data_IF_333819186799
#
_entry.id   IF_333819186799
#
_cell.length_a   1.000
_cell.length_b   1.000
_cell.length_c   1.000
_cell.angle_alpha   90.00
_cell.angle_beta   90.00
_cell.angle_gamma   90.00
#
_symmetry.space_group_name_H-M   'P 1'
#
loop_
_entity.id
_entity.type
_entity.pdbx_description
1 polymer ?
#
# COMPACT_ATOMS: atom_id res chain seq x y z
N UNK A 1 -27.60 -22.60 -4.33
CA UNK A 1 -27.67 -21.79 -3.41
C UNK A 1 -26.91 -20.34 -3.46
N UNK A 2 -28.00 -19.19 -4.31
CA UNK A 2 -27.00 -17.88 -4.39
C UNK A 2 -26.75 -17.64 -3.08
N UNK A 3 -24.76 -17.54 -2.93
CA UNK A 3 -24.62 -16.70 -1.62
C UNK A 3 -25.39 -15.37 -1.51
N UNK A 4 -25.83 -15.02 -0.31
CA UNK A 4 -26.16 -14.20 0.15
C UNK A 4 -25.24 -13.12 0.01
N UNK A 5 -24.72 -11.93 -0.57
CA UNK A 5 -24.34 -10.91 -0.64
C UNK A 5 -23.97 -9.84 0.70
N UNK A 6 -23.15 -9.88 1.47
CA UNK A 6 -22.70 -9.54 2.67
C UNK A 6 -22.47 -8.04 2.60
N UNK A 7 -21.92 -7.51 1.70
CA UNK A 7 -21.09 -6.24 1.44
C UNK A 7 -22.52 -5.17 0.94
N UNK A 8 -22.71 -3.78 1.75
CA UNK A 8 -23.71 -3.02 1.47
C UNK A 8 -23.01 -1.71 1.70
N UNK A 9 -24.14 -0.80 1.26
CA UNK A 9 -24.21 0.65 1.14
C UNK A 9 -25.82 0.78 1.53
N UNK A 10 -25.64 1.99 2.47
CA UNK A 10 -27.09 2.34 3.51
C UNK A 10 -26.83 3.91 3.19
N UNK A 11 -27.22 4.75 2.31
CA UNK A 11 -27.64 6.44 2.46
C UNK A 11 -28.82 6.39 3.33
N UNK A 12 -28.74 7.10 4.15
CA UNK A 12 -30.03 7.22 4.79
C UNK A 12 -30.39 8.79 5.74
N UNK A 13 -30.78 9.26 5.40
CA UNK A 13 -30.37 11.08 5.73
C UNK A 13 -29.90 11.35 5.76
N UNK A 14 -28.30 11.93 6.95
CA UNK A 14 -27.26 12.14 7.20
C UNK A 14 -26.40 11.50 7.46
N UNK A 15 -26.78 10.05 7.15
CA UNK A 15 -25.76 8.67 7.97
C UNK A 15 -26.14 7.72 6.30
N UNK A 16 -24.32 7.48 6.32
CA UNK A 16 -23.70 7.09 5.57
C UNK A 16 -23.49 5.44 6.25
N UNK A 17 -23.55 4.42 5.57
CA UNK A 17 -23.20 2.92 6.52
C UNK A 17 -22.07 2.33 5.41
N UNK A 18 -21.49 1.82 5.00
CA UNK A 18 -20.81 1.21 4.46
C UNK A 18 -19.67 -0.32 5.07
N UNK A 19 -20.00 -1.72 4.66
CA UNK A 19 -19.87 -2.10 5.47
C UNK A 19 -20.00 -3.96 5.04
N UNK A 20 -19.69 -4.63 5.84
CA UNK A 20 -19.89 -6.19 5.22
C UNK A 20 -20.25 -7.02 6.53
N UNK A 21 -20.12 -8.23 6.57
CA UNK A 21 -20.31 -9.22 7.67
C UNK A 21 -19.51 -9.12 8.78
N UNK A 22 -17.92 -8.11 8.27
CA UNK A 22 -17.27 -8.25 9.21
C UNK A 22 -16.82 -7.28 10.13
N UNK A 23 -17.37 -6.08 9.46
CA UNK A 23 -16.98 -4.50 9.97
C UNK A 23 -18.19 -3.71 9.10
N UNK A 24 -17.85 -2.64 9.82
CA UNK A 24 -18.90 -1.48 9.49
C UNK A 24 -18.20 -0.13 9.81
N UNK A 25 -18.39 0.85 8.91
CA UNK A 25 -18.12 2.46 8.88
C UNK A 25 -19.01 3.15 8.53
N UNK A 26 -19.59 3.80 9.74
CA UNK A 26 -20.43 4.47 9.49
C UNK A 26 -20.05 6.07 9.82
N UNK A 27 -20.57 7.11 8.87
CA UNK A 27 -20.12 8.45 8.12
C UNK A 27 -21.26 9.11 8.89
N UNK A 28 -21.33 10.39 9.50
CA UNK A 28 -21.76 11.58 8.99
C UNK A 28 -22.16 12.18 7.66
N UNK A 29 -23.09 12.60 7.05
CA UNK A 29 -23.28 12.52 5.83
C UNK A 29 -23.38 13.99 5.69
N UNK A 30 -22.47 14.89 5.17
CA UNK A 30 -22.45 16.32 5.10
C UNK A 30 -22.08 16.73 3.71
N UNK A 31 -23.22 17.10 2.72
CA UNK A 31 -23.25 16.54 1.41
C UNK A 31 -22.20 16.33 0.53
N UNK A 32 -21.19 15.24 0.98
CA UNK A 32 -20.73 14.11 0.39
C UNK A 32 -19.42 14.00 0.89
N UNK A 33 -19.13 15.04 1.71
CA UNK A 33 -18.04 14.67 2.40
C UNK A 33 -18.03 14.42 4.16
N UNK A 34 -17.86 13.06 4.16
CA UNK A 34 -17.97 12.34 4.91
C UNK A 34 -16.68 12.49 6.62
N UNK A 35 -17.50 12.24 7.39
CA UNK A 35 -17.32 12.03 8.61
C UNK A 35 -17.38 10.48 9.59
N UNK A 36 -16.47 10.22 10.02
CA UNK A 36 -17.04 8.80 10.60
C UNK A 36 -17.12 9.54 11.84
N UNK A 37 -18.24 8.77 12.43
CA UNK A 37 -19.15 8.36 13.57
C UNK A 37 -19.14 7.23 14.31
N UNK A 38 -18.60 6.04 13.62
CA UNK A 38 -18.16 5.10 15.03
C UNK A 38 -17.49 4.06 13.25
N UNK A 39 -17.31 3.15 14.50
CA UNK A 39 -16.33 1.75 13.54
C UNK A 39 -16.26 0.80 14.02
N UNK A 40 -17.40 0.02 13.47
CA UNK A 40 -17.61 -1.29 14.25
C UNK A 40 -17.18 -2.89 13.73
N UNK A 41 -16.20 -3.58 14.61
CA UNK A 41 -15.87 -4.90 14.54
C UNK A 41 -17.14 -5.62 14.71
N UNK A 42 -17.53 -6.09 13.48
CA UNK A 42 -18.79 -7.32 13.89
C UNK A 42 -18.25 -8.83 14.47
N UNK A 43 -17.55 -9.15 13.74
CA UNK A 43 -16.94 -10.16 14.26
C UNK A 43 -16.80 -10.41 15.66
N UNK A 44 -16.45 -9.57 16.43
CA UNK A 44 -16.26 -9.00 18.43
C UNK A 44 -17.53 -8.63 18.60
N UNK A 45 -18.13 -7.96 17.75
CA UNK A 45 -19.48 -7.30 18.20
C UNK A 45 -19.64 -5.66 18.86
N UNK A 46 -18.03 -5.74 18.40
CA UNK A 46 -17.27 -4.19 19.26
C UNK A 46 -17.86 -2.85 18.59
N UNK A 47 -17.48 -1.46 19.21
CA UNK A 47 -17.83 -0.88 18.52
C UNK A 47 -17.31 0.48 18.98
N UNK A 48 -15.72 1.10 18.44
CA UNK A 48 -15.37 2.27 18.50
C UNK A 48 -16.06 3.44 17.72
N UNK A 49 -16.77 4.56 18.75
CA UNK A 49 -17.50 5.75 18.33
C UNK A 49 -16.33 6.77 18.07
N UNK A 50 -16.57 6.86 17.19
CA UNK A 50 -15.73 8.59 16.94
C UNK A 50 -16.56 10.33 17.12
N UNK A 51 -15.49 10.68 17.04
CA UNK A 51 -16.41 12.46 17.01
C UNK A 51 -17.38 12.90 15.88
N UNK A 52 -16.38 12.09 14.99
CA UNK A 52 -17.40 13.15 13.68
C UNK A 52 -16.93 14.43 13.66
N UNK A 53 -16.31 15.38 13.86
CA UNK A 53 -16.07 16.88 13.78
C UNK A 53 -15.63 17.15 12.58
N UNK A 54 -14.83 16.66 12.17
CA UNK A 54 -13.96 16.96 10.77
C UNK A 54 -13.90 16.03 10.02
N UNK A 55 -14.08 16.23 8.58
CA UNK A 55 -13.94 15.42 7.32
C UNK A 55 -12.68 14.27 7.45
N UNK A 56 -13.44 13.24 7.06
CA UNK A 56 -12.05 12.36 6.75
C UNK A 56 -11.15 12.54 5.74
N UNK A 57 -11.80 12.89 4.95
CA UNK A 57 -10.58 13.51 3.51
C UNK A 57 -10.57 15.40 3.85
N UNK A 58 -9.20 15.38 3.73
CA UNK A 58 -9.71 17.03 4.04
C UNK A 58 -7.92 17.42 3.17
N UNK A 59 -8.14 18.32 1.52
CA UNK A 59 -6.94 18.45 1.16
C UNK A 59 -7.75 20.06 0.45
N UNK A 60 -9.14 20.80 0.42
CA UNK A 60 -9.16 22.16 -0.33
C UNK A 60 -10.10 23.00 1.15
N UNK A 61 -10.09 24.00 0.86
CA UNK A 61 -11.09 24.94 1.52
C UNK A 61 -12.96 25.06 1.02
N UNK A 62 -13.23 25.11 1.73
CA UNK A 62 -14.73 25.45 1.89
C UNK A 62 -15.46 24.32 2.06
N UNK A 63 -17.18 24.31 1.93
CA UNK A 63 -18.05 23.56 2.32
C UNK A 63 -18.26 22.35 1.11
N UNK A 64 -18.57 21.41 1.60
CA UNK A 64 -19.27 20.50 0.16
C UNK A 64 -20.11 20.79 -0.18
N UNK A 65 -20.55 20.81 -1.18
CA UNK A 65 -22.00 20.84 -2.10
C UNK A 65 -22.26 19.28 -3.01
N UNK A 66 -23.49 19.41 -3.64
CA UNK A 66 -23.67 18.48 -4.79
C UNK A 66 -23.21 16.75 -4.40
N UNK A 67 -23.37 16.77 -3.06
CA UNK A 67 -22.87 15.35 -2.31
C UNK A 67 -23.82 14.26 -3.14
N UNK A 68 -23.44 13.60 -3.60
CA UNK A 68 -23.97 12.23 -4.59
C UNK A 68 -23.57 10.76 -4.12
N UNK A 69 -24.71 9.76 -4.26
CA UNK A 69 -23.51 7.98 -3.65
C UNK A 69 -24.36 7.65 -4.35
N UNK A 70 -23.48 6.79 -5.22
CA UNK A 70 -23.79 5.44 -5.61
C UNK A 70 -22.92 4.19 -5.61
N UNK A 71 -23.59 2.85 -5.91
CA UNK A 71 -23.30 1.52 -5.63
C UNK A 71 -23.36 0.64 -6.45
N UNK A 72 -22.33 -0.48 -6.88
CA UNK A 72 -22.53 -0.89 -7.98
C UNK A 72 -21.46 -2.41 -7.63
N UNK A 73 -22.43 -3.71 -7.83
CA UNK A 73 -21.45 -4.74 -7.61
C UNK A 73 -20.60 -4.80 -8.97
N UNK A 74 -19.21 -5.56 -8.53
CA UNK A 74 -17.81 -5.36 -9.78
C UNK A 74 -17.73 -6.69 -9.70
N UNK A 75 -17.67 -7.38 -10.47
CA UNK A 75 -17.35 -8.68 -10.73
C UNK A 75 -15.91 -8.66 -10.95
N UNK A 76 -14.89 -10.02 -10.76
CA UNK A 76 -13.84 -10.00 -10.55
C UNK A 76 -13.19 -9.72 -12.11
N UNK A 77 -12.12 -9.37 -12.79
CA UNK A 77 -11.49 -9.03 -13.21
C UNK A 77 -10.66 -10.23 -13.95
N UNK A 78 -10.21 -10.48 -12.97
CA UNK A 78 -8.91 -11.96 -13.10
C UNK A 78 -7.99 -11.36 -11.89
N UNK A 79 -8.07 -9.85 -11.87
CA UNK A 79 -7.07 -9.18 -11.24
C UNK A 79 -7.28 -8.87 -9.82
N UNK A 80 -8.40 -8.15 -10.11
CA UNK A 80 -9.20 -7.72 -9.16
C UNK A 80 -10.34 -8.89 -8.76
N UNK A 81 -10.48 -8.86 -7.29
CA UNK A 81 -11.67 -9.88 -6.82
C UNK A 81 -12.84 -9.05 -6.91
N UNK A 82 -14.12 -9.73 -7.00
CA UNK A 82 -15.31 -9.11 -6.61
C UNK A 82 -15.66 -8.65 -5.35
N UNK A 83 -15.91 -7.22 -6.11
CA UNK A 83 -16.18 -6.55 -4.68
C UNK A 83 -17.62 -5.62 -4.53
N UNK A 84 -18.05 -5.24 -3.73
CA UNK A 84 -19.08 -3.85 -4.13
C UNK A 84 -18.74 -2.87 -3.96
N UNK A 85 -18.56 -1.78 -5.27
CA UNK A 85 -17.93 -0.38 -5.18
C UNK A 85 -19.11 0.60 -4.62
N UNK A 86 -18.91 1.47 -4.28
CA UNK A 86 -19.58 2.42 -3.65
C UNK A 86 -18.71 3.84 -3.81
N UNK A 87 -19.39 4.87 -4.60
CA UNK A 87 -18.71 5.93 -4.72
C UNK A 87 -19.66 7.14 -4.40
N UNK A 88 -18.81 8.03 -3.64
CA UNK A 88 -18.92 9.20 -3.14
C UNK A 88 -18.57 10.69 -4.12
N UNK A 89 -19.38 11.54 -4.80
CA UNK A 89 -18.86 11.99 -5.59
C UNK A 89 -19.12 13.94 -4.83
N UNK A 90 -18.91 14.67 -4.90
CA UNK A 90 -18.89 16.18 -4.08
C UNK A 90 -18.23 17.30 -4.78
N UNK A 91 -18.63 18.27 -4.73
CA UNK A 91 -18.11 19.70 -4.74
C UNK A 91 -17.39 19.97 -4.01
N UNK A 92 -16.16 20.54 -3.84
CA UNK A 92 -14.92 21.32 -2.25
C UNK A 92 -14.60 22.40 -3.05
N UNK A 93 -15.12 23.82 -3.13
CA UNK A 93 -14.39 24.82 -3.96
C UNK A 93 -14.23 24.86 -5.31
N UNK A 94 -13.42 25.03 -5.46
CA UNK A 94 -13.06 24.45 -7.52
C UNK A 94 -12.29 22.73 -7.62
N UNK A 95 -12.71 22.19 -6.90
CA UNK A 95 -12.47 20.79 -6.98
C UNK A 95 -14.08 19.95 -6.67
N UNK A 96 -13.78 18.95 -7.97
CA UNK A 96 -14.79 17.91 -7.63
C UNK A 96 -13.77 16.92 -7.05
N UNK A 97 -14.61 16.17 -5.91
CA UNK A 97 -13.86 15.31 -4.91
C UNK A 97 -14.77 13.77 -5.46
N UNK A 98 -14.08 12.52 -5.45
CA UNK A 98 -14.63 11.45 -6.15
C UNK A 98 -14.06 10.31 -5.13
N UNK A 99 -14.46 10.00 -4.03
CA UNK A 99 -14.07 8.77 -3.27
C UNK A 99 -14.64 7.77 -3.82
N UNK A 100 -13.89 6.21 -3.72
CA UNK A 100 -14.33 4.95 -4.25
C UNK A 100 -13.63 4.03 -3.06
N UNK A 101 -14.96 3.60 -2.85
CA UNK A 101 -15.01 3.32 -1.52
C UNK A 101 -14.85 1.26 -2.24
N UNK A 102 -14.21 0.20 -1.21
CA UNK A 102 -14.12 -1.39 -2.15
C UNK A 102 -14.35 -2.02 -0.87
N UNK A 103 -15.79 -2.42 -0.57
CA UNK A 103 -16.10 -3.57 -0.29
C UNK A 103 -15.91 -4.93 -0.33
N UNK A 104 -14.72 -5.68 0.02
CA UNK A 104 -14.77 -7.21 -0.10
C UNK A 104 -15.57 -7.86 0.66
N UNK A 105 -15.94 -9.00 0.35
CA UNK A 105 -16.91 -10.00 1.07
C UNK A 105 -16.15 -10.49 2.17
N UNK A 106 -15.97 -10.80 3.48
CA UNK A 106 -15.55 -11.79 4.67
C UNK A 106 -14.34 -10.65 5.49
N UNK A 107 -14.15 -9.79 4.49
CA UNK A 107 -12.91 -9.02 5.14
C UNK A 107 -12.94 -7.68 6.33
N UNK A 108 -12.45 -7.81 7.32
CA UNK A 108 -12.66 -6.53 8.30
C UNK A 108 -12.05 -5.45 8.15
N UNK A 109 -12.22 -5.31 6.62
CA UNK A 109 -11.15 -4.45 6.28
C UNK A 109 -11.79 -3.26 4.86
N UNK A 110 -11.91 -2.00 4.90
CA UNK A 110 -12.72 -1.20 3.83
C UNK A 110 -11.33 -0.63 3.21
N UNK A 111 -11.35 -0.80 1.91
CA UNK A 111 -9.94 0.22 1.00
C UNK A 111 -11.10 1.13 0.52
N UNK A 112 -10.30 2.40 0.29
CA UNK A 112 -10.62 3.82 -0.40
C UNK A 112 -9.82 4.45 -1.22
N UNK A 113 -10.09 4.78 -2.39
CA UNK A 113 -9.25 5.25 -3.19
C UNK A 113 -9.96 6.57 -3.46
N UNK A 114 -9.28 8.11 -3.70
CA UNK A 114 -9.52 8.97 -3.55
C UNK A 114 -9.26 9.48 -4.91
N UNK A 115 -10.01 10.68 -5.93
CA UNK A 115 -9.31 10.87 -7.32
C UNK A 115 -10.04 12.66 -7.42
N UNK A 116 -9.70 13.43 -7.83
CA UNK A 116 -9.62 15.06 -7.52
C UNK A 116 -9.67 15.19 -8.86
N UNK A 117 -10.57 16.56 -9.31
CA UNK A 117 -10.57 17.23 -10.70
C UNK A 117 -10.54 18.31 -10.44
N UNK A 118 -10.10 19.22 -11.24
CA UNK A 118 -10.59 20.69 -10.82
C UNK A 118 -9.07 21.18 -11.29
N UNK A 119 -9.14 22.61 -10.22
CA UNK A 119 -8.02 23.55 -9.88
C UNK A 119 -7.85 24.00 -8.98
N UNK A 120 -6.80 23.77 -7.68
CA UNK A 120 -6.56 23.75 -6.84
C UNK A 120 -5.37 25.55 -6.30
N UNK A 121 -5.64 26.30 -5.70
CA UNK A 121 -4.53 27.28 -5.17
C UNK A 121 -3.60 26.41 -4.21
N UNK A 122 -2.79 26.25 -4.67
CA UNK A 122 -1.59 26.08 -4.11
C UNK A 122 -1.61 25.08 -2.84
N UNK A 123 -1.37 23.68 -3.03
CA UNK A 123 -1.55 22.67 -1.92
C UNK A 123 -0.13 23.36 -1.21
N UNK A 124 -0.27 23.78 -0.25
CA UNK A 124 1.08 24.60 0.68
C UNK A 124 1.43 23.25 0.73
N UNK A 125 3.04 23.09 -0.06
CA UNK A 125 3.76 21.95 0.54
C UNK A 125 4.38 22.63 1.78
N UNK A 126 4.67 21.73 2.95
CA UNK A 126 5.44 21.75 3.73
C UNK A 126 6.99 21.69 3.10
N UNK A 127 7.66 22.54 3.38
CA UNK A 127 8.96 23.02 2.54
C UNK A 127 9.44 21.90 2.31
N UNK A 128 10.31 21.52 0.99
CA UNK A 128 10.31 20.05 0.38
C UNK A 128 11.86 19.91 1.12
N UNK A 129 11.49 19.33 1.89
CA UNK A 129 12.43 18.55 2.86
C UNK A 129 13.24 17.29 2.09
N UNK A 130 13.63 17.91 0.71
CA UNK A 130 14.74 16.52 0.36
C UNK A 130 15.43 16.21 0.69
N UNK A 131 15.80 17.10 2.22
CA UNK A 131 17.28 16.31 2.72
C UNK A 131 17.20 16.11 4.21
N UNK A 132 15.91 15.59 4.22
CA UNK A 132 16.22 15.11 6.00
C UNK A 132 17.29 13.64 5.88
N UNK A 133 18.20 14.35 6.28
CA UNK A 133 19.39 13.26 6.82
C UNK A 133 18.55 12.20 7.90
N UNK A 134 18.49 10.89 7.37
CA UNK A 134 18.35 9.82 8.48
C UNK A 134 18.51 9.68 9.92
N UNK A 135 19.56 10.43 9.90
CA UNK A 135 20.61 10.61 11.36
C UNK A 135 19.51 11.36 12.64
N UNK A 136 18.70 12.29 11.74
CA UNK A 136 17.62 13.18 12.75
C UNK A 136 16.26 12.78 12.74
N UNK A 137 15.57 11.74 12.62
CA UNK A 137 14.46 10.88 13.49
C UNK A 137 13.95 12.20 14.21
N UNK A 138 13.99 12.43 15.40
CA UNK A 138 13.87 12.88 16.76
C UNK A 138 13.55 15.12 15.86
N UNK A 139 13.79 15.41 15.45
CA UNK A 139 14.13 16.74 14.65
C UNK A 139 13.05 16.83 13.42
N UNK A 140 12.81 15.60 13.01
CA UNK A 140 11.37 16.10 11.81
C UNK A 140 10.33 15.77 12.76
N UNK A 141 9.96 15.61 13.76
CA UNK A 141 8.85 15.36 15.04
C UNK A 141 8.43 16.40 14.93
N UNK A 142 9.27 17.03 15.27
CA UNK A 142 9.04 19.05 15.81
C UNK A 142 8.02 19.50 14.75
N UNK A 143 8.64 19.78 13.77
CA UNK A 143 8.56 20.32 12.26
C UNK A 143 6.53 20.12 12.18
N UNK A 144 6.26 19.29 12.50
CA UNK A 144 4.91 19.11 12.32
C UNK A 144 3.50 20.53 12.56
N UNK A 145 4.09 21.54 12.00
CA UNK A 145 3.44 22.88 12.18
C UNK A 145 2.44 22.62 11.96
N UNK A 146 1.49 23.82 12.43
CA UNK A 146 -0.44 23.50 11.81
C UNK A 146 -0.88 24.12 10.31
N UNK A 147 0.23 23.91 9.61
CA UNK A 147 -0.15 23.71 8.01
C UNK A 147 -0.90 22.42 7.54
N UNK A 148 -2.32 23.11 7.42
CA UNK A 148 -3.36 21.99 6.39
C UNK A 148 -3.00 20.84 5.63
N UNK A 149 -2.10 20.20 6.60
CA UNK A 149 -1.47 19.10 5.58
C UNK A 149 -2.68 18.22 4.84
N UNK A 150 -2.65 17.97 3.73
CA UNK A 150 -3.63 17.25 3.24
C UNK A 150 -4.14 15.54 3.23
N UNK A 151 -4.87 15.84 3.70
CA UNK A 151 -5.43 14.41 4.64
C UNK A 151 -6.40 13.34 3.39
N UNK A 152 -6.08 11.99 3.63
CA UNK A 152 -6.49 11.24 2.32
C UNK A 152 -7.72 10.34 3.61
N UNK A 153 -7.60 10.27 4.56
CA UNK A 153 -8.17 9.22 5.24
C UNK A 153 -8.27 9.68 6.73
N UNK A 154 -9.22 9.71 7.69
CA UNK A 154 -9.10 10.17 9.42
C UNK A 154 -10.09 9.49 9.97
N UNK A 155 -9.81 9.27 11.05
CA UNK A 155 -10.31 9.07 12.09
C UNK A 155 -10.39 9.57 13.51
N UNK A 156 -11.42 10.43 14.18
CA UNK A 156 -11.25 11.01 15.18
C UNK A 156 -12.00 10.59 16.76
N UNK A 157 -11.36 9.02 17.48
CA UNK A 157 -11.92 8.02 18.08
C UNK A 157 -12.21 8.59 19.82
N UNK A 158 -12.98 7.95 20.70
CA UNK A 158 -13.34 8.63 21.99
C UNK A 158 -12.16 7.52 22.52
N UNK A 159 -11.54 7.70 23.84
CA UNK A 159 -10.87 7.37 24.52
C UNK A 159 -9.17 8.63 24.64
N UNK A 160 -8.70 7.78 25.63
CA UNK A 160 -7.20 8.56 26.15
C UNK A 160 -6.33 7.30 26.14
N UNK A 161 -6.38 5.95 25.71
CA UNK A 161 -5.89 5.05 26.25
C UNK A 161 -5.17 4.32 24.82
N UNK A 162 -4.65 4.87 24.23
CA UNK A 162 -4.24 4.85 22.73
C UNK A 162 -2.72 4.48 22.33
N UNK A 163 -2.34 3.13 22.07
CA UNK A 163 -1.24 2.30 21.79
C UNK A 163 -1.02 2.20 20.22
N UNK A 164 -0.29 2.97 19.86
CA UNK A 164 -0.16 3.32 18.28
C UNK A 164 1.67 2.25 17.71
N UNK A 165 1.43 1.33 16.79
CA UNK A 165 2.58 1.37 16.02
C UNK A 165 2.68 1.75 14.63
N UNK A 166 3.53 2.30 14.38
CA UNK A 166 3.88 2.47 12.82
C UNK A 166 4.61 1.21 12.15
N UNK A 167 4.97 1.49 11.06
CA UNK A 167 5.50 0.06 10.55
C UNK A 167 5.85 0.91 9.01
N UNK A 168 7.15 0.95 8.80
CA UNK A 168 7.59 1.12 7.91
C UNK A 168 8.61 0.22 6.57
N UNK A 169 8.06 -0.05 5.74
CA UNK A 169 8.79 -0.69 4.53
C UNK A 169 10.17 -0.31 4.00
N UNK A 170 11.00 -0.93 4.31
CA UNK A 170 12.74 -0.26 3.59
C UNK A 170 12.85 -1.20 2.39
N UNK A 171 13.54 -0.16 1.80
CA UNK A 171 14.11 -0.86 0.16
C UNK A 171 15.47 -1.61 0.19
N UNK A 172 16.03 -1.13 1.44
CA UNK A 172 17.23 -1.46 1.58
C UNK A 172 17.54 -2.99 1.83
N UNK A 173 17.22 -3.95 1.72
CA UNK A 173 17.24 -5.20 1.68
C UNK A 173 18.09 -5.69 2.14
N UNK A 174 19.41 -5.66 1.39
CA UNK A 174 21.19 -6.47 1.65
C UNK A 174 21.69 -5.80 2.55
N UNK A 175 21.54 -4.56 3.65
CA UNK A 175 22.41 -3.86 4.35
C UNK A 175 22.06 -4.10 5.91
N UNK A 176 20.76 -4.33 5.93
CA UNK A 176 20.34 -4.22 7.49
C UNK A 176 19.55 -5.84 8.01
N UNK A 177 19.67 -6.66 7.16
CA UNK A 177 18.68 -8.26 7.48
C UNK A 177 17.39 -7.38 7.85
N UNK A 178 16.94 -6.35 7.74
CA UNK A 178 15.46 -5.41 8.22
C UNK A 178 14.67 -5.48 7.08
N UNK A 179 13.77 -5.63 6.68
CA UNK A 179 12.43 -5.44 5.58
C UNK A 179 11.64 -4.36 6.48
N UNK A 180 11.71 -4.30 7.60
CA UNK A 180 10.86 -3.15 8.21
C UNK A 180 11.07 -2.68 9.07
N UNK A 181 10.92 -1.34 9.73
CA UNK A 181 10.81 -0.33 10.94
C UNK A 181 9.83 -0.45 11.56
N UNK A 182 10.09 -0.53 12.92
CA UNK A 182 8.70 -1.13 13.81
C UNK A 182 8.57 0.04 15.04
N UNK A 183 8.02 1.01 14.90
CA UNK A 183 8.11 2.05 16.01
C UNK A 183 6.76 2.05 17.12
N UNK A 184 7.10 1.56 17.92
CA UNK A 184 5.73 1.59 19.31
C UNK A 184 5.50 3.20 19.99
N UNK A 185 4.38 4.13 20.14
CA UNK A 185 4.74 5.04 21.31
C UNK A 185 2.87 5.10 21.52
N UNK A 186 2.83 6.31 22.75
CA UNK A 186 1.44 6.49 23.04
C UNK A 186 1.43 8.20 21.96
N UNK A 187 0.33 8.33 21.76
CA UNK A 187 0.31 9.40 21.10
C UNK A 187 -0.72 10.43 21.56
N UNK A 188 0.67 10.96 22.63
CA UNK A 188 -0.32 11.99 23.80
C UNK A 188 0.19 13.80 23.23
N UNK A 189 0.40 13.58 22.19
CA UNK A 189 1.25 14.74 21.48
C UNK A 189 0.92 14.55 20.25
N UNK A 190 1.18 15.63 19.24
CA UNK A 190 0.47 15.88 17.86
C UNK A 190 2.21 15.28 17.51
N UNK A 191 2.34 14.00 16.67
CA UNK A 191 3.67 13.49 16.12
C UNK A 191 3.41 13.05 14.35
N UNK A 192 4.31 13.07 13.70
CA UNK A 192 4.29 12.27 12.37
C UNK A 192 5.20 11.06 12.29
N UNK A 193 4.38 10.01 12.01
CA UNK A 193 5.71 8.78 11.60
C UNK A 193 5.60 8.94 9.83
N UNK A 194 6.36 8.14 9.74
CA UNK A 194 6.67 6.95 8.41
C UNK A 194 6.01 5.74 8.26
N UNK A 195 5.59 5.53 7.59
CA UNK A 195 5.34 3.69 7.70
C UNK A 195 3.83 3.76 6.15
N UNK A 196 3.92 2.04 5.83
CA UNK A 196 2.87 2.06 5.05
C UNK A 196 1.49 1.51 5.98
N UNK A 197 1.94 1.28 7.00
CA UNK A 197 1.03 0.84 7.94
C UNK A 197 1.39 1.72 9.34
N UNK A 198 -0.02 1.83 10.06
CA UNK A 198 -0.11 2.07 11.59
C UNK A 198 -1.72 1.40 12.04
N UNK A 199 -1.16 0.74 12.78
CA UNK A 199 -1.79 -0.14 13.62
C UNK A 199 -2.05 1.02 15.71
N UNK A 200 -3.04 1.47 15.84
CA UNK A 200 -3.95 1.58 16.90
C UNK A 200 -4.85 0.66 17.54
N UNK A 201 -4.39 0.44 19.23
CA UNK A 201 -5.16 -0.36 19.91
C UNK A 201 -5.33 0.91 21.42
N UNK A 202 -6.75 0.68 21.67
CA UNK A 202 -7.51 1.14 23.04
C UNK A 202 -7.03 -0.14 23.79
N UNK A 203 -5.99 0.25 24.69
CA UNK A 203 -5.55 -0.80 26.20
C UNK A 203 -6.60 -1.16 26.73
N UNK A 204 -7.61 -0.21 27.18
CA UNK A 204 -8.42 -0.74 28.09
C UNK A 204 -9.68 -1.92 27.55
N UNK A 205 -10.02 -1.71 26.21
CA UNK A 205 -11.41 -2.83 25.54
C UNK A 205 -10.35 -3.59 24.89
N UNK A 206 -9.14 -3.26 24.69
CA UNK A 206 -8.27 -4.10 23.53
C UNK A 206 -9.02 -4.03 22.03
N UNK A 207 -10.08 -3.23 21.58
CA UNK A 207 -10.10 -2.82 20.36
C UNK A 207 -9.05 -1.74 19.56
N UNK A 208 -9.34 -2.09 18.40
CA UNK A 208 -8.03 -1.37 17.43
C UNK A 208 -8.29 -1.43 16.02
N UNK A 209 -7.93 -0.60 15.29
CA UNK A 209 -7.68 -1.07 14.07
C UNK A 209 -6.19 -0.15 13.40
N UNK A 210 -6.61 -0.72 12.11
CA UNK A 210 -5.51 -0.33 10.95
C UNK A 210 -5.61 0.30 10.23
N UNK A 211 -4.60 1.21 10.18
CA UNK A 211 -4.51 2.31 8.52
C UNK A 211 -3.48 1.48 7.51
N UNK A 212 -3.71 0.86 6.58
CA UNK A 212 -2.87 0.62 5.27
C UNK A 212 -2.68 1.71 4.57
N UNK A 213 -1.49 2.01 4.42
CA UNK A 213 -1.59 3.41 3.35
C UNK A 213 -0.97 2.46 1.87
N UNK A 214 -1.81 2.62 0.36
CA UNK A 214 -1.30 2.22 -0.47
C UNK A 214 -0.26 3.01 -1.06
N UNK A 215 0.92 2.84 -1.25
CA UNK A 215 1.77 3.69 -1.52
C UNK A 215 3.05 3.22 -1.75
N UNK A 216 4.03 3.58 -2.27
CA UNK A 216 5.43 3.10 -2.29
C UNK A 216 6.35 3.71 -0.79
N UNK A 217 7.09 3.03 -0.55
CA UNK A 217 8.25 3.20 0.55
C UNK A 217 8.31 4.94 0.87
N UNK A 218 8.69 5.52 1.81
CA UNK A 218 8.87 6.92 2.22
C UNK A 218 9.98 7.40 0.98
N UNK A 219 10.92 6.88 0.51
CA UNK A 219 11.81 7.67 0.29
C UNK A 219 11.38 7.50 -1.13
N UNK A 220 10.56 6.82 -2.27
CA UNK A 220 10.08 6.69 -3.64
C UNK A 220 8.76 7.18 -3.85
N UNK A 221 8.29 7.86 -2.49
CA UNK A 221 7.06 8.87 -2.83
C UNK A 221 7.15 9.47 -3.42
N UNK A 222 5.94 10.25 -4.36
CA UNK A 222 5.69 11.37 -5.55
C UNK A 222 5.74 12.35 -3.98
N UNK A 223 5.81 13.52 -4.19
CA UNK A 223 5.27 14.87 -3.31
C UNK A 223 5.52 14.28 -1.31
N UNK A 224 6.50 13.91 -1.42
CA UNK A 224 6.21 13.10 0.05
C UNK A 224 6.86 14.73 0.93
N UNK A 225 5.68 14.56 2.10
CA UNK A 225 5.64 15.26 2.75
C UNK A 225 6.27 15.07 4.38
N UNK A 226 7.18 14.31 4.59
CA UNK A 226 8.07 13.86 5.14
C UNK A 226 7.00 12.77 6.26
N UNK A 227 5.85 12.58 6.49
CA UNK A 227 5.10 11.56 7.02
C UNK A 227 4.21 11.07 6.10
N UNK A 228 3.77 9.95 6.75
CA UNK A 228 2.95 9.35 6.34
C UNK A 228 1.41 9.22 7.00
N UNK A 229 1.44 8.93 8.25
CA UNK A 229 0.87 9.21 9.41
C UNK A 229 0.19 10.72 10.47
N UNK A 230 -0.04 10.86 10.49
CA UNK A 230 0.43 11.80 11.86
C UNK A 230 -1.33 11.78 12.92
N UNK A 231 -0.91 11.58 13.96
CA UNK A 231 -1.23 11.24 15.39
C UNK A 231 -1.43 12.36 16.22
N UNK A 232 -2.45 12.60 16.57
CA UNK A 232 -2.78 13.47 17.59
C UNK A 232 -3.75 13.10 19.05
N UNK A 233 -3.14 12.51 20.29
CA UNK A 233 -4.42 11.82 21.42
C UNK A 233 -5.02 10.75 20.29
N UNK A 234 -5.83 10.88 20.20
CA UNK A 234 -7.35 10.22 19.59
C UNK A 234 -7.72 10.28 18.44
N UNK A 235 -6.78 11.19 17.29
CA UNK A 235 -6.83 11.76 16.37
C UNK A 235 -6.12 11.21 15.28
N UNK A 236 -6.22 10.45 14.02
CA UNK A 236 -5.19 9.25 13.60
C UNK A 236 -5.69 9.70 11.84
N UNK A 237 -4.13 10.08 11.53
CA UNK A 237 -4.76 10.87 9.68
C UNK A 237 -3.89 9.90 8.88
N UNK A 238 -3.94 9.65 7.78
CA UNK A 238 -2.80 8.96 6.77
C UNK A 238 -2.69 10.20 5.89
N UNK A 239 -1.42 11.26 5.53
CA UNK A 239 -1.43 12.25 4.25
C UNK A 239 -0.06 12.01 3.87
N UNK A 240 0.03 12.76 2.47
CA UNK A 240 0.73 12.59 1.72
C UNK A 240 0.15 11.94 0.87
N UNK A 241 -0.79 12.51 0.01
CA UNK A 241 -1.86 12.07 -0.98
C UNK A 241 -0.91 11.58 -2.61
N UNK A 242 0.38 11.69 -2.35
CA UNK A 242 1.21 11.36 -3.87
C UNK A 242 1.24 12.40 -4.65
N UNK A 243 0.68 13.63 -5.25
CA UNK A 243 0.48 14.66 -6.05
C UNK A 243 0.54 15.87 -5.25
N UNK A 244 0.95 16.91 -6.56
CA UNK A 244 0.76 18.38 -6.00
C UNK A 244 -0.55 18.80 -6.91
N UNK A 245 -0.11 20.08 -6.66
CA UNK A 245 -1.27 21.32 -6.59
C UNK A 245 -1.49 21.27 -8.47
N UNK A 246 0.06 21.10 -8.93
CA UNK A 246 0.11 20.86 -10.75
C UNK A 246 -0.15 19.61 -10.96
N UNK A 247 -0.47 19.01 -10.52
CA UNK A 247 -0.89 17.20 -10.84
C UNK A 247 -2.33 16.69 -11.23
N UNK A 248 -3.19 18.05 -10.55
CA UNK A 248 -4.67 18.00 -10.46
C UNK A 248 -5.23 18.20 -11.94
N UNK A 249 -5.43 17.54 -12.72
CA UNK A 249 -6.11 18.40 -14.00
C UNK A 249 -7.34 18.54 -13.74
N UNK A 250 -7.40 19.97 -14.50
CA UNK A 250 -8.88 20.32 -14.78
C UNK A 250 -10.28 19.43 -15.29
N UNK A 251 -9.35 19.18 -16.37
CA UNK A 251 -10.97 18.50 -16.61
C UNK A 251 -10.76 16.90 -16.65
N UNK A 252 -9.72 15.92 -16.23
CA UNK A 252 -9.40 14.67 -16.14
C UNK A 252 -9.50 14.20 -14.67
N UNK A 253 -10.03 12.83 -14.50
CA UNK A 253 -9.42 12.44 -13.01
C UNK A 253 -8.46 12.50 -12.40
N UNK A 254 -7.49 13.15 -11.56
CA UNK A 254 -6.28 12.64 -10.87
C UNK A 254 -6.19 11.49 -9.45
N UNK A 255 -5.90 10.77 -9.79
CA UNK A 255 -5.63 9.50 -8.50
C UNK A 255 -4.56 9.58 -7.51
N UNK A 256 -5.41 9.75 -6.38
CA UNK A 256 -4.37 9.70 -5.09
C UNK A 256 -3.94 8.55 -4.61
N UNK A 257 -3.29 8.25 -3.49
CA UNK A 257 -2.47 7.35 -2.78
C UNK A 257 -4.05 6.63 -1.91
N UNK A 258 -4.01 5.49 -2.21
CA UNK A 258 -5.42 4.74 -1.40
C UNK A 258 -4.60 4.37 -0.34
N UNK A 259 -6.01 4.18 0.98
CA UNK A 259 -6.01 4.20 1.78
C UNK A 259 -6.82 2.78 2.09
N UNK A 260 -6.05 2.21 3.26
CA UNK A 260 -7.15 0.89 3.79
C UNK A 260 -7.58 1.21 5.57
N UNK A 261 -8.82 0.76 5.74
CA UNK A 261 -8.70 1.05 7.34
C UNK A 261 -10.11 -0.27 7.64
N UNK A 262 -9.14 -1.10 8.41
CA UNK A 262 -9.71 -1.98 9.01
C UNK A 262 -9.33 -1.99 10.89
N UNK A 263 -9.96 -3.37 11.24
CA UNK A 263 -10.35 -3.46 12.32
C UNK A 263 -10.18 -5.10 13.22
N UNK A 264 -9.49 -4.78 14.42
CA UNK A 264 -9.15 -5.99 15.31
C UNK A 264 -9.96 -5.75 16.90
N UNK A 265 -10.14 -6.72 17.50
CA UNK A 265 -10.16 -6.66 18.87
C UNK A 265 -8.81 -7.97 19.52
N UNK A 266 -8.22 -7.47 20.57
CA UNK A 266 -6.94 -8.24 20.94
C UNK A 266 -5.78 -7.76 20.88
N UNK A 267 -4.40 -8.40 20.74
CA UNK A 267 -3.17 -8.39 20.48
C UNK A 267 -2.78 -8.06 19.09
N UNK A 268 -1.43 -7.87 19.30
CA UNK A 268 -0.66 -7.43 17.51
C UNK A 268 -0.54 -8.43 16.96
N UNK A 269 -1.52 -10.28 17.53
CA UNK A 269 -1.46 -11.45 16.43
C UNK A 269 -2.65 -11.11 15.49
N UNK A 270 -3.98 -10.30 16.68
CA UNK A 270 -4.94 -10.04 16.05
C UNK A 270 -4.92 -9.02 15.29
N UNK A 271 -4.75 -8.13 15.20
CA UNK A 271 -4.43 -7.22 14.14
C UNK A 271 -3.46 -7.72 12.80
N UNK A 272 -2.34 -8.67 13.10
CA UNK A 272 -1.92 -8.60 11.80
C UNK A 272 -2.92 -10.01 11.25
N UNK A 273 -3.41 -10.93 11.89
CA UNK A 273 -4.40 -11.45 11.13
C UNK A 273 -5.52 -10.75 10.78
N UNK A 274 -5.78 -9.77 10.95
CA UNK A 274 -6.72 -8.81 10.11
C UNK A 274 -6.32 -7.95 9.09
N UNK A 275 -5.42 -7.92 9.19
CA UNK A 275 -4.54 -7.06 8.10
C UNK A 275 -4.48 -8.65 6.94
N UNK A 276 -4.02 -9.57 7.40
CA UNK A 276 -3.46 -10.78 6.47
C UNK A 276 -5.03 -11.43 5.59
N UNK A 277 -5.92 -11.02 6.62
CA UNK A 277 -7.04 -11.77 5.78
C UNK A 277 -8.02 -10.55 4.92
N UNK A 278 -7.43 -9.19 5.07
CA UNK A 278 -7.78 -8.44 3.70
C UNK A 278 -7.01 -8.64 2.55
N UNK A 279 -5.42 -8.84 3.27
CA UNK A 279 -4.27 -9.21 1.91
C UNK A 279 -4.88 -10.55 1.12
N UNK A 280 -5.26 -11.38 1.81
CA UNK A 280 -5.39 -12.87 1.33
C UNK A 280 -6.72 -12.71 0.51
N UNK A 281 -7.65 -11.85 0.65
CA UNK A 281 -8.89 -11.49 -0.21
C UNK A 281 -8.78 -11.09 -1.72
N UNK A 282 -7.52 -9.82 -1.58
CA UNK A 282 -6.75 -9.51 -2.99
C UNK A 282 -6.08 -10.47 -3.39
N UNK A 283 -5.24 -11.27 -3.09
CA UNK A 283 -4.61 -12.05 -3.51
C UNK A 283 -5.03 -13.12 -4.63
N UNK A 284 -4.82 -13.34 -5.80
CA UNK A 284 -5.10 -14.37 -6.37
C UNK A 284 -4.41 -15.72 -6.24
N UNK A 285 -4.35 -16.61 -5.77
CA UNK A 285 -4.04 -18.07 -5.46
C UNK A 285 -3.24 -18.42 -6.74
N UNK A 286 -2.46 -18.73 -7.47
CA UNK A 286 -1.65 -19.78 -8.57
C UNK A 286 -1.05 -20.81 -8.28
N UNK A 287 -1.31 -21.97 -7.79
CA UNK A 287 -0.41 -22.90 -7.13
C UNK A 287 1.05 -23.27 -7.69
N UNK A 288 1.00 -22.92 -9.26
CA UNK A 288 2.46 -23.05 -9.97
C UNK A 288 3.76 -22.00 -9.89
N UNK A 289 2.99 -20.69 -9.13
CA UNK A 289 3.90 -19.50 -8.67
C UNK A 289 3.89 -19.79 -7.37
N UNK A 290 2.68 -19.93 -6.52
CA UNK A 290 3.16 -19.70 -5.11
C UNK A 290 3.57 -20.85 -4.02
N UNK A 291 3.51 -22.48 -4.95
CA UNK A 291 4.04 -23.43 -4.43
C UNK A 291 5.77 -23.57 -5.17
N UNK A 292 5.91 -22.61 -5.86
CA UNK A 292 7.44 -22.83 -6.61
C UNK A 292 8.59 -22.62 -5.40
N UNK A 293 9.42 -23.77 -5.82
CA UNK A 293 11.04 -23.95 -4.74
C UNK A 293 11.48 -23.12 -5.53
N UNK A 294 12.20 -21.82 -6.25
CA UNK A 294 12.95 -21.73 -7.21
C UNK A 294 14.49 -21.74 -6.71
N UNK A 295 15.65 -21.90 -7.30
CA UNK A 295 16.58 -21.87 -8.00
C UNK A 295 16.88 -20.43 -8.61
N UNK A 296 17.77 -19.17 -7.70
CA UNK A 296 18.63 -18.63 -8.86
C UNK A 296 19.49 -18.14 -8.81
N UNK A 297 20.53 -18.08 -9.97
CA UNK A 297 21.66 -18.46 -9.90
C UNK A 297 22.58 -17.25 -9.43
N UNK A 298 21.94 -16.27 -9.10
CA UNK A 298 22.24 -14.91 -8.48
C UNK A 298 22.85 -15.40 -6.92
N UNK A 299 22.43 -16.68 -6.37
CA UNK A 299 23.15 -16.33 -5.17
C UNK A 299 24.44 -16.37 -4.54
N UNK A 300 25.40 -17.00 -5.80
CA UNK A 300 26.54 -17.12 -5.25
C UNK A 300 27.25 -15.50 -6.08
N UNK A 301 28.52 -15.63 -5.10
CA UNK A 301 29.72 -14.63 -5.38
C UNK A 301 30.61 -15.03 -6.87
N UNK A 302 30.30 -14.04 -7.71
CA UNK A 302 30.97 -14.23 -8.93
C UNK A 302 29.88 -15.11 -9.89
N UNK A 303 28.26 -14.56 -9.72
CA UNK A 303 27.53 -15.42 -11.13
C UNK A 303 27.66 -15.56 -12.09
N UNK A 304 28.12 -13.82 -12.74
CA UNK A 304 28.28 -13.70 -13.99
C UNK A 304 29.67 -14.02 -14.43
N UNK A 305 30.91 -14.26 -13.53
CA UNK A 305 31.65 -15.43 -14.02
C UNK A 305 31.50 -16.73 -14.45
N UNK A 306 30.46 -17.35 -13.41
CA UNK A 306 30.97 -19.18 -13.66
C UNK A 306 29.23 -19.32 -14.33
N UNK A 307 28.53 -18.58 -14.86
CA UNK A 307 27.41 -19.11 -15.42
C UNK A 307 27.86 -19.36 -16.67
N UNK A 308 27.39 -20.53 -17.06
CA UNK A 308 27.76 -20.92 -18.91
C UNK A 308 26.76 -22.25 -18.85
N UNK A 309 26.49 -22.35 -20.00
CA UNK A 309 25.81 -24.01 -20.25
C UNK A 309 26.31 -24.86 -19.57
N UNK A 310 27.95 -25.27 -19.12
CA UNK A 310 27.85 -26.62 -18.42
C UNK A 310 27.76 -26.51 -17.23
N UNK A 311 28.21 -25.17 -16.05
CA UNK A 311 27.33 -25.07 -15.08
C UNK A 311 25.64 -25.05 -14.65
N UNK A 312 25.19 -24.65 -15.88
CA UNK A 312 23.66 -24.71 -15.80
C UNK A 312 22.92 -26.04 -16.14
N UNK A 313 23.76 -26.85 -17.00
CA UNK A 313 23.74 -28.21 -16.94
C UNK A 313 23.43 -29.06 -15.71
N UNK A 314 24.49 -28.97 -15.10
CA UNK A 314 24.58 -29.80 -13.99
C UNK A 314 24.18 -29.27 -12.87
N UNK A 315 23.81 -27.44 -12.18
CA UNK A 315 23.19 -27.07 -11.77
C UNK A 315 21.29 -27.35 -11.65
N UNK A 316 20.89 -27.87 -12.95
CA UNK A 316 19.56 -28.29 -13.26
C UNK A 316 19.23 -29.58 -12.70
N UNK A 317 20.31 -30.24 -12.71
CA UNK A 317 20.58 -32.07 -12.55
C UNK A 317 20.55 -31.99 -10.96
N UNK A 318 21.20 -31.05 -10.12
CA UNK A 318 21.02 -30.78 -8.81
C UNK A 318 19.61 -30.52 -7.93
N UNK A 319 19.32 -29.24 -8.72
CA UNK A 319 17.79 -28.96 -8.54
C UNK A 319 16.91 -30.02 -8.63
N UNK A 320 16.50 -30.36 -9.48
CA UNK A 320 15.55 -31.73 -9.70
C UNK A 320 16.08 -32.34 -8.58
N UNK A 321 17.08 -33.47 -8.23
CA UNK A 321 17.20 -33.91 -7.33
C UNK A 321 16.88 -33.53 -6.14
N UNK A 322 16.66 -32.16 -5.68
CA UNK A 322 16.41 -31.15 -4.55
C UNK A 322 14.74 -31.07 -4.81
N UNK A 323 14.07 -31.44 -5.88
CA UNK A 323 12.84 -30.76 -5.68
C UNK A 323 12.40 -29.51 -6.08
N UNK A 324 12.84 -28.93 -6.85
CA UNK A 324 13.70 -27.81 -6.96
C UNK A 324 12.34 -27.41 -8.85
N UNK A 325 11.70 -26.58 -8.65
CA UNK A 325 10.47 -26.83 -9.61
C UNK A 325 10.57 -25.24 -10.57
N UNK A 326 11.46 -24.71 -10.34
CA UNK A 326 11.87 -23.52 -10.97
C UNK A 326 13.44 -23.23 -11.28
N UNK A 327 13.75 -22.92 -12.33
CA UNK A 327 15.66 -22.35 -12.34
C UNK A 327 15.52 -20.85 -13.08
N UNK A 328 16.27 -20.01 -12.17
CA UNK A 328 16.07 -19.12 -12.75
C UNK A 328 17.61 -18.24 -13.47
N UNK A 329 17.92 -18.38 -14.40
CA UNK A 329 19.36 -17.95 -14.80
C UNK A 329 18.85 -16.17 -14.65
N UNK A 330 19.64 -15.62 -13.85
CA UNK A 330 19.96 -14.45 -13.65
C UNK A 330 21.32 -13.63 -14.49
N UNK A 331 21.54 -12.53 -14.06
CA UNK A 331 22.85 -11.55 -14.64
C UNK A 331 23.95 -12.23 -15.03
N UNK A 332 24.89 -12.51 -16.21
CA UNK A 332 25.73 -12.84 -16.62
C UNK A 332 25.98 -13.82 -17.97
N UNK A 333 24.07 -14.40 -18.06
CA UNK A 333 23.89 -15.52 -19.22
C UNK A 333 24.37 -14.58 -20.73
N UNK A 334 23.87 -13.11 -20.22
CA UNK A 334 23.65 -12.62 -21.77
C UNK A 334 25.32 -11.93 -22.45
N UNK A 335 24.84 -11.37 -23.73
CA UNK A 335 26.03 -10.69 -23.99
C UNK A 335 26.45 -9.19 -23.52
N UNK A 336 24.93 -8.56 -22.87
CA UNK A 336 25.07 -7.58 -22.55
C UNK A 336 25.56 -7.41 -21.12
N UNK A 337 26.76 -6.11 -20.66
CA UNK A 337 27.21 -5.69 -20.02
C UNK A 337 26.22 -5.06 -18.34
N UNK A 338 26.27 -5.89 -17.74
CA UNK A 338 25.28 -5.06 -16.54
C UNK A 338 26.62 -4.34 -15.52
N UNK A 339 25.88 -3.24 -14.63
CA UNK A 339 26.49 -2.82 -13.43
C UNK A 339 26.52 -3.95 -12.64
N UNK A 340 26.55 -4.59 -12.51
CA UNK A 340 26.81 -5.86 -11.52
C UNK A 340 27.64 -6.70 -11.74
N UNK A 341 27.58 -6.68 -12.77
CA UNK A 341 29.09 -7.68 -13.31
C UNK A 341 30.66 -7.22 -12.43
N UNK A 342 31.19 -8.05 -12.10
CA UNK A 342 32.17 -8.10 -11.78
C UNK A 342 33.61 -8.49 -12.57
N UNK A 343 33.47 -8.51 -13.80
CA UNK A 343 34.38 -8.92 -14.64
C UNK A 343 34.05 -7.66 -15.75
N UNK A 344 32.93 -7.13 -15.88
CA UNK A 344 33.04 -6.36 -16.89
C UNK A 344 32.30 -4.73 -17.51
N UNK A 345 32.04 -4.29 -15.83
CA UNK A 345 30.77 -3.16 -15.33
C UNK A 345 30.01 -2.52 -16.87
N UNK A 346 29.34 -2.20 -16.80
CA UNK A 346 28.61 -1.67 -17.64
C UNK A 346 27.46 -0.62 -16.96
N UNK A 347 26.54 0.16 -17.42
CA UNK A 347 25.48 0.81 -17.43
C UNK A 347 24.43 0.52 -18.15
N UNK A 348 22.92 0.45 -17.05
CA UNK A 348 21.28 0.37 -17.08
C UNK A 348 20.66 1.63 -17.97
N UNK A 349 21.84 2.83 -18.98
CA UNK A 349 21.62 3.47 -19.76
C UNK A 349 21.51 2.96 -21.45
N UNK A 350 22.34 1.37 -21.30
CA UNK A 350 22.57 1.11 -22.36
C UNK A 350 21.75 -0.20 -22.87
N UNK A 351 21.11 -0.82 -21.81
CA UNK A 351 20.17 -1.94 -21.83
C UNK A 351 18.98 -1.91 -22.75
N UNK A 352 18.33 -0.45 -22.78
CA UNK A 352 17.41 -0.09 -24.05
C UNK A 352 18.03 0.04 -25.29
N UNK A 353 19.40 0.91 -25.50
CA UNK A 353 19.43 0.98 -26.83
C UNK A 353 19.94 -0.16 -27.71
N UNK A 354 20.61 -1.25 -27.26
CA UNK A 354 20.55 -2.46 -27.98
C UNK A 354 20.01 -3.41 -27.47
N UNK A 355 19.85 -3.76 -28.51
CA UNK A 355 18.76 -5.53 -28.69
C UNK A 355 19.32 -6.49 -28.72
N UNK A 356 20.63 -6.27 -28.84
CA UNK A 356 22.13 -7.57 -28.62
C UNK A 356 21.97 -7.98 -27.49
N UNK A 357 21.62 -6.63 -26.26
CA UNK A 357 22.31 -6.72 -24.80
C UNK A 357 21.51 -8.35 -24.50
N UNK A 358 19.89 -8.23 -24.50
CA UNK A 358 19.79 -10.00 -24.62
C UNK A 358 20.00 -11.11 -25.10
N UNK A 359 21.18 -10.99 -25.75
CA UNK A 359 21.19 -12.30 -26.74
C UNK A 359 22.40 -13.08 -25.69
N UNK A 360 22.03 -14.75 -25.63
CA UNK A 360 23.12 -15.36 -24.89
C UNK A 360 24.36 -15.26 -25.54
N UNK A 361 25.28 -15.11 -24.37
CA UNK A 361 26.85 -15.01 -24.88
C UNK A 361 27.45 -15.86 -25.00
N UNK A 362 27.94 -15.77 -26.74
CA UNK A 362 28.16 -17.13 -27.55
C UNK A 362 29.26 -17.96 -26.60
N UNK A 363 30.22 -16.91 -26.00
CA UNK A 363 31.47 -17.95 -25.49
C UNK A 363 30.98 -18.78 -24.21
N UNK A 364 30.20 -18.45 -23.03
CA UNK A 364 29.34 -19.07 -22.33
C UNK A 364 28.33 -19.87 -23.06
N UNK A 365 28.01 -19.89 -23.67
CA UNK A 365 26.41 -20.73 -24.11
C UNK A 365 26.81 -20.71 -26.03
N UNK A 366 27.70 -21.53 -26.23
CA UNK A 366 28.11 -21.94 -27.50
C UNK A 366 26.88 -22.45 -28.24
N UNK A 367 25.79 -22.96 -27.67
CA UNK A 367 24.49 -23.97 -27.90
C UNK A 367 23.59 -23.06 -27.96
N UNK A 368 23.77 -21.63 -27.35
CA UNK A 368 22.61 -21.09 -26.62
C UNK A 368 21.83 -21.85 -25.55
N UNK A 369 20.32 -21.49 -25.33
CA UNK A 369 19.69 -21.50 -24.44
C UNK A 369 18.80 -22.96 -24.68
N UNK A 370 18.89 -23.28 -25.90
CA UNK A 370 18.09 -24.37 -26.20
C UNK A 370 18.15 -26.11 -25.49
N UNK A 371 19.54 -26.01 -25.00
CA UNK A 371 19.75 -27.36 -24.34
C UNK A 371 19.05 -27.70 -22.81
N UNK A 372 19.69 -25.75 -21.96
CA UNK A 372 18.92 -25.90 -21.12
C UNK A 372 17.67 -26.07 -20.41
N UNK A 373 16.94 -25.17 -21.74
CA UNK A 373 15.55 -25.15 -21.40
C UNK A 373 14.44 -26.40 -21.88
N UNK A 374 15.73 -27.36 -22.84
CA UNK A 374 15.18 -28.55 -23.32
C UNK A 374 15.08 -29.47 -21.49
N UNK A 375 16.30 -29.60 -20.97
CA UNK A 375 17.01 -30.21 -20.01
C UNK A 375 15.92 -29.91 -18.53
N UNK A 376 15.60 -28.63 -18.26
CA UNK A 376 14.53 -28.60 -17.36
C UNK A 376 13.31 -28.45 -17.54
N UNK A 377 12.57 -28.78 -18.36
CA UNK A 377 11.64 -29.18 -19.31
C UNK A 377 10.90 -30.79 -18.64
N UNK A 378 12.28 -31.20 -18.41
CA UNK A 378 11.65 -32.96 -17.95
C UNK A 378 11.80 -33.24 -16.35
#
# INVERSE_FOLDING_TARGET
VKAVKSSYAILNKDTLRIGNSYMERCFLWNHGALKTIALTDKLHGTCMQARGERPDFAIAQGDARNGKMSSQWVLSDGVQPSHLEVIVCYDQGTLSVKRVFKVYENTPALACTTYLKGTIQKLKSVADVSNVDRKNIESAEDMVTELKTPTLDRIQLFGKHWQTKAVEFLDYTDWNDNLVFERNFIPYRKSGCRGNLLFAKDQLTDNGFFFLKESPSSSTQLHYTGSDFITDFNDFMVVSPGVSSADIKKESWTRLYGCVLGVFQGEERAALVSLRTYQKQLRKEKSSSDEMIMLNTWGDRSQDEKINEEFCMRELDRAAKLGITVFQLDDGWQSGKSPNSKTNGGSFKDIWKDNSYWTPNPMKFPHGLKNIVKRGKK
#
